data_IF_362637210730
#
_entry.id   IF_362637210730
#
_cell.length_a   1.000
_cell.length_b   1.000
_cell.length_c   1.000
_cell.angle_alpha   90.00
_cell.angle_beta   90.00
_cell.angle_gamma   90.00
#
_symmetry.space_group_name_H-M   'P 1'
#
loop_
_entity.id
_entity.type
_entity.pdbx_description
1 polymer ?
#
# COMPACT_ATOMS: atom_id res chain seq x y z
N UNK A 1 -20.53 12.34 13.18
CA UNK A 1 -19.83 11.12 13.94
C UNK A 1 -18.70 11.33 13.97
N UNK A 2 -17.28 11.14 15.11
CA UNK A 2 -15.49 11.26 14.87
C UNK A 2 -15.56 9.86 13.73
N UNK A 3 -14.75 10.05 13.52
CA UNK A 3 -13.78 9.32 12.06
C UNK A 3 -12.63 9.91 12.10
N UNK A 4 -11.68 8.63 13.07
CA UNK A 4 -10.35 8.70 13.56
C UNK A 4 -9.62 7.59 12.20
N UNK A 5 -9.04 8.24 11.71
CA UNK A 5 -7.46 7.48 10.80
C UNK A 5 -6.43 7.67 11.17
N UNK A 6 -6.05 6.30 11.42
CA UNK A 6 -4.64 5.83 12.15
C UNK A 6 -4.11 4.84 10.54
N UNK A 7 -2.75 5.53 10.42
CA UNK A 7 -2.33 5.00 9.44
C UNK A 7 -0.79 4.22 9.79
N UNK A 8 0.01 3.41 8.97
CA UNK A 8 1.62 3.29 9.17
C UNK A 8 1.98 3.03 7.46
N UNK A 9 3.75 3.71 7.74
CA UNK A 9 4.22 3.19 6.74
C UNK A 9 4.65 1.68 6.42
N UNK A 10 4.85 1.33 5.76
CA UNK A 10 5.57 0.00 5.54
C UNK A 10 6.46 -0.24 4.30
N UNK A 11 7.89 0.00 5.08
CA UNK A 11 8.33 -0.02 3.33
C UNK A 11 8.85 -1.89 2.85
N UNK A 12 8.82 -2.35 3.33
CA UNK A 12 9.25 -4.19 3.51
C UNK A 12 8.38 -5.09 4.09
N UNK A 13 8.90 -5.76 4.37
CA UNK A 13 7.83 -7.36 5.09
C UNK A 13 7.87 -7.27 6.47
N UNK A 14 9.64 -7.02 6.64
CA UNK A 14 9.65 -6.89 8.27
C UNK A 14 8.88 -5.28 8.77
N UNK A 15 8.25 -4.50 8.16
CA UNK A 15 7.42 -3.63 8.58
C UNK A 15 5.86 -3.37 8.69
N UNK A 16 5.62 -4.41 7.49
CA UNK A 16 4.08 -5.34 7.53
C UNK A 16 3.81 -5.50 9.04
N UNK A 17 4.75 -6.89 9.09
CA UNK A 17 4.38 -8.00 10.09
C UNK A 17 4.84 -7.18 11.58
N UNK A 18 5.39 -6.16 11.57
CA UNK A 18 5.73 -5.30 12.75
C UNK A 18 4.43 -4.36 13.46
N UNK A 19 4.33 -3.70 12.18
CA UNK A 19 3.51 -2.49 11.96
C UNK A 19 1.71 -2.40 12.55
N UNK A 20 1.33 -3.41 11.09
CA UNK A 20 -0.08 -3.48 10.95
C UNK A 20 -0.51 -4.12 12.19
N UNK A 21 -0.19 -5.22 12.89
CA UNK A 21 -0.55 -5.51 14.14
C UNK A 21 -0.87 -4.69 15.07
N UNK A 22 -0.37 -3.60 15.46
CA UNK A 22 -0.54 -2.19 15.98
C UNK A 22 -1.81 -1.84 15.79
N UNK A 23 -2.36 -1.72 14.30
CA UNK A 23 -2.90 -0.44 13.74
C UNK A 23 -4.61 -1.57 13.90
N UNK A 24 -4.16 -3.20 13.72
CA UNK A 24 -5.14 -4.20 14.10
C UNK A 24 -6.05 -4.16 15.69
N UNK A 25 -5.07 -3.64 16.64
CA UNK A 25 -5.22 -3.54 17.92
C UNK A 25 -6.04 -2.43 18.68
N UNK A 26 -5.55 -0.82 17.53
CA UNK A 26 -6.42 0.22 17.90
C UNK A 26 -7.71 -0.22 17.33
N UNK A 27 -7.74 -0.84 15.89
CA UNK A 27 -9.30 -1.25 15.34
C UNK A 27 -10.03 -1.71 16.39
N UNK A 28 -9.90 -2.66 16.86
CA UNK A 28 -10.52 -3.54 18.11
C UNK A 28 -10.62 -2.61 19.35
N UNK A 29 -10.72 -1.78 19.49
CA UNK A 29 -10.83 -0.92 20.55
C UNK A 29 -12.61 -0.26 20.39
N UNK A 30 -12.82 0.06 18.84
CA UNK A 30 -13.87 0.36 18.04
C UNK A 30 -13.37 0.84 16.71
N UNK A 31 -14.91 0.26 16.28
CA UNK A 31 -15.16 0.80 14.80
C UNK A 31 -14.94 1.78 14.05
N UNK A 32 -15.40 2.75 14.65
CA UNK A 32 -15.42 4.02 13.98
C UNK A 32 -13.95 4.48 14.12
N UNK A 33 -12.55 3.73 13.94
CA UNK A 33 -11.77 3.40 13.98
C UNK A 33 -11.52 3.36 12.70
N UNK A 34 -10.83 3.80 11.70
CA UNK A 34 -10.57 3.32 10.34
C UNK A 34 -9.03 3.34 9.72
N UNK A 35 -7.82 2.06 9.77
CA UNK A 35 -7.04 2.05 9.67
C UNK A 35 -6.48 1.34 8.53
N UNK A 36 -5.16 1.85 8.10
CA UNK A 36 -4.28 2.15 6.39
C UNK A 36 -2.79 1.45 6.71
N UNK A 37 -2.49 0.66 6.21
CA UNK A 37 -0.74 0.51 5.46
C UNK A 37 -0.69 1.56 3.93
N UNK A 38 0.36 2.25 4.58
CA UNK A 38 0.93 2.85 3.22
C UNK A 38 2.06 2.73 3.10
N UNK A 39 2.31 1.32 1.70
CA UNK A 39 3.49 0.60 1.31
C UNK A 39 4.51 1.62 0.28
N UNK A 40 4.75 2.79 1.34
CA UNK A 40 5.66 3.59 0.70
C UNK A 40 7.02 4.53 1.44
N UNK A 41 7.64 4.34 0.91
CA UNK A 41 8.32 3.52 -0.33
C UNK A 41 8.47 2.36 -0.35
N UNK A 42 7.75 1.35 -1.54
CA UNK A 42 7.83 0.55 -1.62
C UNK A 42 9.27 0.19 -1.88
N UNK A 43 9.90 -0.94 -1.45
CA UNK A 43 11.40 -1.39 -1.38
C UNK A 43 11.33 -3.13 -2.18
N UNK A 44 10.41 -4.31 -1.78
CA UNK A 44 10.33 -5.18 -2.11
C UNK A 44 8.88 -5.57 -2.28
N UNK A 45 8.50 -7.08 -2.82
CA UNK A 45 7.22 -6.98 -2.43
C UNK A 45 6.88 -7.64 -1.33
N UNK A 46 5.32 -7.91 -1.16
CA UNK A 46 5.15 -7.98 0.10
C UNK A 46 4.16 -8.95 0.10
N UNK A 47 3.44 -10.02 1.28
CA UNK A 47 2.26 -10.68 1.21
C UNK A 47 1.40 -9.89 2.43
N UNK A 48 0.58 -9.53 2.40
CA UNK A 48 -0.59 -9.18 3.11
C UNK A 48 -1.61 -10.20 3.64
N UNK A 49 -1.51 -11.22 3.04
CA UNK A 49 -2.56 -12.22 3.21
C UNK A 49 -2.74 -12.72 5.13
N UNK A 50 -1.95 -12.07 5.90
CA UNK A 50 -2.32 -12.36 6.95
C UNK A 50 -3.41 -11.22 7.94
N UNK A 51 -3.16 -10.26 7.10
CA UNK A 51 -3.61 -9.01 7.58
C UNK A 51 -4.73 -8.11 6.91
N UNK A 52 -4.75 -8.08 5.11
CA UNK A 52 -5.85 -7.85 4.43
C UNK A 52 -7.01 -7.66 4.69
N UNK A 53 -7.12 -8.72 5.24
CA UNK A 53 -8.78 -8.77 5.92
C UNK A 53 -9.19 -8.04 6.48
N UNK A 54 -8.58 -7.01 7.42
CA UNK A 54 -8.25 -6.64 8.87
C UNK A 54 -8.46 -5.32 8.42
N UNK A 55 -7.81 -4.38 7.07
CA UNK A 55 -7.04 -3.33 6.59
C UNK A 55 -8.69 -2.75 5.62
N UNK A 56 -8.86 -1.24 6.08
CA UNK A 56 -9.62 -0.86 5.40
C UNK A 56 -9.45 -0.27 3.83
N UNK A 57 -7.97 0.55 4.04
CA UNK A 57 -7.32 0.96 2.89
C UNK A 57 -5.60 0.50 2.50
N UNK A 58 -5.22 0.26 1.44
CA UNK A 58 -3.94 0.15 0.76
C UNK A 58 -3.13 1.18 0.32
N UNK A 59 -2.25 1.16 0.49
CA UNK A 59 -1.71 3.17 -0.47
C UNK A 59 -0.42 2.00 -0.92
N UNK A 60 -0.20 2.61 -2.28
CA UNK A 60 1.43 1.80 -2.55
C UNK A 60 2.03 3.04 -3.55
N UNK A 61 3.26 3.15 -3.16
CA UNK A 61 3.86 4.65 -3.81
C UNK A 61 5.62 4.15 -3.65
N UNK A 62 6.04 4.50 -4.96
CA UNK A 62 7.78 4.72 -5.23
C UNK A 62 8.61 5.72 -4.57
N UNK A 63 9.65 5.50 -4.47
CA UNK A 63 10.67 6.96 -3.93
C UNK A 63 10.71 7.78 -4.77
N UNK A 64 10.35 9.13 -4.45
CA UNK A 64 10.72 9.99 -5.30
C UNK A 64 12.39 10.93 -4.65
N UNK A 65 13.27 11.04 -5.54
CA UNK A 65 14.63 11.30 -5.37
C UNK A 65 14.49 12.90 -5.69
N UNK A 66 14.56 13.89 -6.03
CA UNK A 66 14.37 15.56 -6.83
C UNK A 66 15.77 15.64 -7.20
N UNK A 67 16.02 15.91 -8.19
CA UNK A 67 17.27 16.17 -8.78
C UNK A 67 18.56 14.56 -9.19
N UNK A 68 18.31 13.66 -8.57
CA UNK A 68 18.62 12.23 -9.14
C UNK A 68 17.87 10.88 -9.28
N UNK A 69 17.39 10.86 -10.51
CA UNK A 69 16.59 9.48 -10.32
C UNK A 69 17.36 8.44 -9.65
N UNK A 70 19.04 8.17 -10.47
CA UNK A 70 19.47 6.86 -9.71
C UNK A 70 19.68 6.79 -8.56
N UNK A 71 19.65 7.23 -7.76
CA UNK A 71 19.74 7.30 -5.86
C UNK A 71 18.42 6.43 -5.53
N UNK A 72 17.21 6.83 -6.60
CA UNK A 72 15.92 6.17 -5.71
C UNK A 72 16.33 4.54 -5.67
N UNK A 73 15.19 4.22 -4.65
CA UNK A 73 15.40 2.68 -4.69
C UNK A 73 14.08 2.37 -6.04
N UNK A 74 14.62 0.82 -6.72
CA UNK A 74 13.76 0.97 -7.37
C UNK A 74 12.60 0.30 -7.01
N UNK A 75 11.03 0.72 -7.64
CA UNK A 75 9.84 -0.23 -7.17
C UNK A 75 9.88 -1.31 -8.76
N UNK A 76 9.32 -2.20 -8.70
CA UNK A 76 8.87 -2.70 -9.91
C UNK A 76 7.51 -3.22 -9.70
N UNK A 77 6.80 -3.04 -10.99
CA UNK A 77 5.33 -2.83 -11.54
C UNK A 77 4.57 -4.54 -11.00
N UNK A 78 5.36 -5.67 -10.73
CA UNK A 78 5.19 -6.78 -10.44
C UNK A 78 4.91 -7.11 -9.10
N UNK A 79 5.21 -5.98 -8.18
CA UNK A 79 5.57 -5.90 -7.01
C UNK A 79 3.68 -5.28 -6.29
N UNK A 80 3.66 -3.78 -7.53
CA UNK A 80 2.49 -3.29 -7.37
C UNK A 80 1.39 -4.17 -8.11
N UNK A 81 1.46 -4.77 -8.72
CA UNK A 81 0.62 -5.37 -9.13
C UNK A 81 -0.02 -6.62 -8.50
N UNK A 82 1.02 -7.20 -7.40
CA UNK A 82 0.79 -8.57 -6.68
C UNK A 82 -0.03 -7.52 -5.14
N UNK A 83 0.28 -6.29 -4.74
CA UNK A 83 -0.69 -5.83 -3.87
C UNK A 83 -1.67 -5.54 -4.79
N UNK A 84 -1.98 -5.05 -5.30
CA UNK A 84 -3.15 -4.67 -6.28
C UNK A 84 -4.12 -5.83 -6.02
N UNK A 85 -3.59 -6.83 -6.71
CA UNK A 85 -4.28 -8.02 -6.65
C UNK A 85 -4.79 -8.51 -5.00
N UNK A 86 -4.12 -8.21 -4.14
CA UNK A 86 -4.18 -9.19 -2.96
C UNK A 86 -5.59 -7.99 -2.40
N UNK A 87 -5.41 -6.69 -2.63
CA UNK A 87 -6.21 -6.20 -2.43
C UNK A 87 -7.68 -6.13 -3.29
N UNK A 88 -7.59 -6.54 -4.59
CA UNK A 88 -9.28 -6.67 -5.23
C UNK A 88 -9.68 -8.08 -4.71
N UNK A 89 -8.65 -9.23 -4.32
CA UNK A 89 -9.40 -10.58 -4.04
C UNK A 89 -10.33 -10.42 -2.32
N UNK A 90 -9.76 -9.24 -1.64
CA UNK A 90 -10.26 -9.41 -0.42
C UNK A 90 -11.60 -8.25 -0.56
N UNK A 91 -11.89 -7.50 -1.33
CA UNK A 91 -12.83 -5.68 -1.40
C UNK A 91 -11.96 -5.11 -0.58
N UNK A 92 -10.80 -4.95 -0.52
CA UNK A 92 -9.82 -3.43 0.40
C UNK A 92 -9.81 -2.61 -0.84
N UNK A 93 -9.90 -1.24 -0.63
CA UNK A 93 -9.63 -0.22 -1.28
C UNK A 93 -8.08 -0.30 -1.51
N UNK A 94 -7.67 0.10 -2.92
CA UNK A 94 -6.20 0.26 -3.30
C UNK A 94 -6.30 1.94 -3.81
N UNK A 95 -5.14 2.40 -3.15
CA UNK A 95 -5.14 3.48 -3.63
C UNK A 95 -3.49 3.69 -4.44
N UNK A 96 -2.90 4.11 -5.55
CA UNK A 96 -2.00 3.79 -6.38
C UNK A 96 -1.23 5.55 -6.01
N UNK A 97 -0.04 5.58 -5.42
CA UNK A 97 0.12 7.13 -5.31
C UNK A 97 0.68 7.30 -6.37
N UNK A 98 1.90 6.88 -6.46
CA UNK A 98 2.69 7.21 -7.95
C UNK A 98 4.35 6.30 -8.05
N UNK A 99 4.97 5.85 -9.02
CA UNK A 99 5.91 5.12 -9.49
C UNK A 99 7.17 5.51 -8.71
N UNK A 100 7.21 6.45 -8.31
CA UNK A 100 8.14 7.56 -8.21
C UNK A 100 9.73 7.62 -8.79
N UNK A 101 10.54 7.55 -8.82
CA UNK A 101 11.30 8.34 -9.45
C UNK A 101 12.77 7.11 -10.47
N UNK A 102 12.53 5.97 -9.92
CA UNK A 102 12.99 4.82 -10.65
C UNK A 102 11.96 3.51 -11.01
N UNK A 103 11.10 3.40 -11.30
CA UNK A 103 10.07 2.09 -11.78
C UNK A 103 11.27 1.37 -12.03
N UNK A 104 10.21 0.09 -12.56
CA UNK A 104 10.99 -1.30 -13.26
C UNK A 104 9.66 -1.04 -13.51
N UNK A 105 9.26 -1.19 -15.00
CA UNK A 105 8.12 -1.92 -15.84
C UNK A 105 8.15 -2.94 -16.54
N UNK A 106 7.73 -3.91 -15.69
CA UNK A 106 6.91 -5.44 -17.11
C UNK A 106 5.69 -4.77 -17.78
N UNK A 107 6.09 -5.64 -18.93
CA UNK A 107 4.99 -5.51 -19.82
C UNK A 107 3.36 -6.31 -19.97
N UNK A 108 4.19 -7.11 -18.93
CA UNK A 108 2.65 -8.13 -18.40
C UNK A 108 1.98 -7.55 -17.75
N UNK A 109 2.31 -6.36 -16.86
CA UNK A 109 1.73 -5.52 -15.58
C UNK A 109 0.42 -4.59 -16.45
N UNK A 110 -0.91 -4.47 -16.08
CA UNK A 110 -1.73 -3.24 -16.32
C UNK A 110 -1.17 -2.59 -15.27
N UNK A 111 -0.34 -1.82 -16.13
CA UNK A 111 0.16 -0.19 -15.68
C UNK A 111 -0.88 0.60 -15.64
N UNK A 112 -1.60 0.58 -17.07
CA UNK A 112 -2.99 1.75 -16.78
C UNK A 112 -3.65 1.26 -15.70
N UNK A 113 -4.61 0.26 -15.90
CA UNK A 113 -5.11 0.07 -14.56
C UNK A 113 -4.78 0.58 -12.80
N UNK A 114 -3.13 -0.09 -12.50
CA UNK A 114 -2.74 0.38 -11.65
C UNK A 114 -2.86 2.19 -11.46
N UNK A 115 -2.16 2.58 -12.54
CA UNK A 115 -1.70 4.08 -12.68
C UNK A 115 -3.38 4.73 -12.13
N UNK A 116 -4.29 4.52 -12.85
CA UNK A 116 -5.82 4.83 -12.37
C UNK A 116 -6.65 4.55 -11.34
N UNK A 117 -6.18 3.44 -10.74
CA UNK A 117 -6.56 3.28 -9.20
C UNK A 117 -6.56 3.78 -8.44
N UNK A 118 -7.52 4.86 -7.97
CA UNK A 118 -7.32 5.96 -6.51
C UNK A 118 -8.86 5.52 -6.05
N UNK A 119 -8.61 4.07 -4.77
CA UNK A 119 -10.23 3.75 -4.79
C UNK A 119 -9.68 4.51 -2.75
N UNK A 120 -10.87 4.72 -2.31
CA UNK A 120 -11.19 5.08 -0.97
C UNK A 120 -11.57 4.33 -0.28
N UNK A 121 -11.63 4.40 0.99
CA UNK A 121 -12.29 3.47 2.11
C UNK A 121 -14.13 4.40 1.94
N UNK A 122 -15.15 3.30 2.55
CA UNK A 122 -15.99 4.38 2.67
C UNK A 122 -16.29 4.80 4.10
N UNK A 123 -17.17 5.69 3.98
CA UNK A 123 -17.59 6.74 4.96
C UNK A 123 -18.51 6.18 5.75
#
# INVERSE_FOLDING_TARGET
MLHIWFGVTAENQQCVDKRIPYLINLKNISSAITIFVSIEPMLENMDLSDYIDKLDWVIVGGEKIPNNKKKARQIKSEWVDNIHYQCQKNGVPFFFKQWGSRPSLNLNSDISAIETCKEFPNE
#
